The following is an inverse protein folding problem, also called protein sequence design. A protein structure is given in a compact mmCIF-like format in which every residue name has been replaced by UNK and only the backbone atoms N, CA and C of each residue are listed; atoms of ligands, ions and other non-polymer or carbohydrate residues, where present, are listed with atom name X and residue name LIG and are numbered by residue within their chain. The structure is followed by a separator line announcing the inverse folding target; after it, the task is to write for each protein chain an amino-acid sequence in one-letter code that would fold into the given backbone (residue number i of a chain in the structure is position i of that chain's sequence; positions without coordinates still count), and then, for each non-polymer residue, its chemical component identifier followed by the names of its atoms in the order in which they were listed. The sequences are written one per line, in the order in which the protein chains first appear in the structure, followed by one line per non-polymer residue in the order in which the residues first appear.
data_IF_473730341682
#
_entry.id   IF_473730341682
#
_cell.length_a   1.000
_cell.length_b   1.000
_cell.length_c   1.000
_cell.angle_alpha   90.00
_cell.angle_beta   90.00
_cell.angle_gamma   90.00
#
_symmetry.space_group_name_H-M   'P 1'
#
loop_
_entity.id
_entity.type
_entity.pdbx_description
1 polymer ?
#
# COMPACT_ATOMS: atom_id res chain seq x y z
N UNK A 1 -9.04 -16.46 2.94
CA UNK A 1 -7.53 -16.39 2.82
C UNK A 1 -6.82 -15.29 2.61
N UNK A 2 -7.29 -14.52 1.82
CA UNK A 2 -6.04 -13.54 1.96
C UNK A 2 -5.91 -12.50 2.78
N UNK A 3 -6.56 -12.11 4.13
CA UNK A 3 -6.36 -11.29 5.12
C UNK A 3 -5.49 -12.43 5.96
N UNK A 4 -5.84 -13.61 6.09
CA UNK A 4 -4.63 -14.83 6.78
C UNK A 4 -3.46 -14.48 6.06
N UNK A 5 -2.97 -13.88 4.43
CA UNK A 5 -1.96 -14.10 4.15
C UNK A 5 -1.02 -12.82 4.45
N UNK A 6 -1.85 -11.89 3.99
CA UNK A 6 -1.37 -10.19 4.55
C UNK A 6 -1.26 -10.27 6.16
N UNK A 7 -1.46 -11.12 7.18
CA UNK A 7 -1.26 -10.76 8.52
C UNK A 7 -0.20 -12.06 8.79
N UNK A 8 0.30 -13.22 8.28
CA UNK A 8 1.55 -13.38 7.94
C UNK A 8 2.33 -12.41 7.34
N UNK A 9 2.34 -12.20 6.68
CA UNK A 9 3.36 -11.21 5.78
C UNK A 9 3.64 -9.99 7.02
N UNK A 10 2.42 -9.18 7.31
CA UNK A 10 2.36 -7.96 8.21
C UNK A 10 3.68 -8.43 9.49
N UNK A 11 2.81 -10.01 9.98
CA UNK A 11 3.89 -10.77 11.28
C UNK A 11 5.56 -10.56 10.63
N UNK A 12 5.67 -11.27 9.86
CA UNK A 12 6.92 -11.41 9.32
C UNK A 12 7.66 -10.08 9.08
N UNK A 13 7.15 -9.34 8.53
CA UNK A 13 8.00 -8.25 7.72
C UNK A 13 8.46 -6.97 9.18
N UNK A 14 7.26 -7.25 10.27
CA UNK A 14 7.78 -6.50 11.74
C UNK A 14 8.26 -6.93 12.85
N UNK A 15 8.84 -8.65 12.20
CA UNK A 15 9.96 -9.23 13.09
C UNK A 15 11.03 -9.19 13.02
N UNK A 16 12.16 -9.43 14.14
CA UNK A 16 13.38 -8.50 13.98
C UNK A 16 13.86 -10.14 13.67
N UNK A 17 14.21 -10.68 12.59
CA UNK A 17 14.73 -12.05 11.92
C UNK A 17 16.38 -11.89 10.95
N UNK A 18 16.44 -13.17 10.72
CA UNK A 18 17.74 -13.39 9.92
C UNK A 18 17.66 -12.97 8.39
N UNK A 19 18.42 -12.21 7.86
CA UNK A 19 17.97 -12.28 6.29
C UNK A 19 17.92 -13.11 5.71
N UNK A 20 18.61 -14.35 5.80
CA UNK A 20 18.13 -15.59 5.31
C UNK A 20 16.99 -16.55 6.06
N UNK A 21 16.31 -15.95 6.99
CA UNK A 21 15.36 -16.47 7.49
C UNK A 21 13.90 -15.83 6.60
N UNK A 22 14.57 -14.68 6.73
CA UNK A 22 13.03 -13.76 6.37
C UNK A 22 13.11 -14.31 4.46
N UNK A 23 14.38 -14.17 4.10
CA UNK A 23 14.06 -14.35 2.37
C UNK A 23 13.05 -15.70 2.32
N UNK A 24 13.39 -16.66 3.08
CA UNK A 24 12.99 -18.39 3.15
C UNK A 24 10.91 -17.83 3.31
N UNK A 25 10.89 -17.31 4.21
CA UNK A 25 9.41 -16.35 4.51
C UNK A 25 8.56 -15.80 3.74
N UNK A 26 9.76 -15.31 2.91
CA UNK A 26 8.88 -14.38 1.96
C UNK A 26 8.72 -15.03 0.78
N UNK A 27 9.44 -16.02 0.79
CA UNK A 27 9.45 -17.09 -1.14
C UNK A 27 8.03 -18.00 -0.45
N UNK A 28 8.05 -18.70 0.57
CA UNK A 28 6.54 -19.32 0.73
C UNK A 28 5.46 -18.79 0.78
N UNK A 29 5.21 -16.91 1.34
CA UNK A 29 4.34 -16.37 1.41
C UNK A 29 4.40 -15.88 -0.26
N UNK A 30 4.88 -15.83 -1.07
CA UNK A 30 4.74 -15.41 -2.31
C UNK A 30 4.30 -16.45 -3.53
N UNK A 31 5.07 -18.25 -2.93
CA UNK A 31 3.97 -19.40 -3.30
C UNK A 31 2.52 -19.30 -3.22
N UNK A 32 2.47 -18.53 -1.79
CA UNK A 32 1.17 -18.97 -1.42
C UNK A 32 0.15 -17.89 -1.71
N UNK A 33 0.64 -16.66 -2.36
CA UNK A 33 -0.33 -15.09 -2.71
C UNK A 33 -0.49 -15.36 -4.46
N UNK A 34 0.68 -16.27 -5.54
CA UNK A 34 0.68 -16.72 -6.50
C UNK A 34 -0.65 -17.87 -6.96
N UNK A 35 -0.62 -18.84 -5.88
CA UNK A 35 -1.85 -20.34 -5.83
C UNK A 35 -3.08 -19.16 -5.59
N UNK A 36 -2.99 -18.35 -4.76
CA UNK A 36 -4.36 -17.21 -4.05
C UNK A 36 -4.99 -16.52 -5.82
N UNK A 37 -4.10 -15.61 -6.06
CA UNK A 37 -4.50 -15.43 -7.60
C UNK A 37 -4.82 -16.38 -8.30
N UNK A 38 -4.22 -17.67 -8.65
CA UNK A 38 -4.87 -18.50 -9.39
C UNK A 38 -6.35 -19.58 -9.00
N UNK A 39 -6.67 -19.24 -7.97
CA UNK A 39 -8.07 -19.80 -7.12
C UNK A 39 -8.99 -18.76 -7.19
N UNK A 40 -8.79 -17.41 -6.96
CA UNK A 40 -9.35 -16.52 -8.14
C UNK A 40 -9.88 -16.24 -9.10
N UNK A 41 -8.66 -16.00 -9.91
CA UNK A 41 -9.36 -16.17 -11.67
C UNK A 41 -9.79 -17.57 -11.74
N UNK A 42 -10.06 -18.89 -11.33
CA UNK A 42 -10.13 -19.98 -11.46
C UNK A 42 -11.65 -20.24 -10.96
N UNK A 43 -11.42 -19.76 -10.01
CA UNK A 43 -12.60 -20.12 -8.82
C UNK A 43 -13.12 -21.31 -8.30
N UNK A 44 -11.55 -22.42 -8.65
CA UNK A 44 -11.09 -23.54 -8.04
C UNK A 44 -10.99 -23.78 -6.77
N UNK A 45 -11.84 -23.67 -5.74
CA UNK A 45 -11.80 -24.17 -4.27
C UNK A 45 -11.27 -25.16 -4.03
N UNK A 46 -10.80 -26.12 -4.72
CA UNK A 46 -10.29 -27.73 -4.02
C UNK A 46 -8.46 -27.40 -4.10
N UNK A 47 -8.10 -26.15 -4.20
CA UNK A 47 -6.99 -25.92 -4.44
C UNK A 47 -6.29 -25.19 -3.12
N UNK A 48 -7.46 -24.84 -2.51
CA UNK A 48 -7.36 -24.37 -0.46
C UNK A 48 -6.38 -25.33 0.32
N UNK A 49 -6.64 -26.34 -0.55
CA UNK A 49 -5.77 -27.63 0.40
C UNK A 49 -4.49 -27.19 0.06
N UNK A 50 -3.79 -27.14 -1.08
CA UNK A 50 -2.67 -27.04 -1.28
C UNK A 50 -2.09 -25.53 -0.54
N UNK A 51 -3.26 -24.40 -0.67
CA UNK A 51 -2.80 -22.92 0.00
C UNK A 51 -1.91 -23.62 1.47
N UNK A 52 -3.37 -24.42 2.09
CA UNK A 52 -2.99 -24.60 3.35
C UNK A 52 -2.04 -25.27 3.75
N UNK A 53 -1.56 -26.18 2.93
CA UNK A 53 -0.02 -27.35 3.15
C UNK A 53 1.12 -26.16 2.75
N UNK A 54 1.21 -25.08 1.96
CA UNK A 54 2.27 -24.24 1.60
C UNK A 54 2.67 -23.43 3.29
N UNK A 55 1.27 -22.83 3.43
CA UNK A 55 1.08 -22.11 5.01
C UNK A 55 1.64 -23.08 5.72
N UNK A 56 1.14 -24.51 6.01
CA UNK A 56 2.62 -24.69 7.12
C UNK A 56 3.90 -24.75 7.01
N UNK A 57 4.22 -24.54 6.09
CA UNK A 57 5.93 -24.78 6.01
C UNK A 57 6.51 -23.33 6.55
N UNK A 58 5.38 -22.19 6.98
CA UNK A 58 6.06 -20.93 7.46
C UNK A 58 5.54 -21.61 9.38
N UNK A 59 5.18 -22.35 9.50
CA UNK A 59 5.43 -22.56 11.17
C UNK A 59 6.68 -23.37 11.57
N UNK A 60 7.44 -22.44 12.03
CA UNK A 60 8.71 -22.55 12.54
C UNK A 60 8.47 -22.83 14.25
N UNK A 61 9.27 -23.74 14.85
CA UNK A 61 9.06 -23.01 16.55
C UNK A 61 9.87 -22.01 17.34
N UNK A 62 9.70 -20.76 16.55
CA UNK A 62 10.73 -19.69 16.87
C UNK A 62 9.39 -18.51 17.31
N UNK A 63 10.22 -18.90 18.40
CA UNK A 63 9.32 -17.38 19.64
C UNK A 63 9.08 -15.72 19.00
N UNK A 64 10.13 -15.59 18.31
CA UNK A 64 10.57 -14.26 17.73
C UNK A 64 9.23 -13.78 16.93
N UNK A 65 8.60 -13.95 16.29
CA UNK A 65 7.46 -13.58 15.13
C UNK A 65 6.42 -13.72 15.90
N UNK A 66 6.09 -12.49 16.37
CA UNK A 66 4.56 -11.78 17.26
C UNK A 66 3.90 -11.52 15.98
N UNK A 67 2.32 -11.99 16.11
CA UNK A 67 1.39 -11.55 15.72
C UNK A 67 1.33 -9.71 15.15
N UNK A 68 1.14 -9.47 13.87
CA UNK A 68 0.61 -7.88 13.74
C UNK A 68 0.10 -7.88 12.49
N UNK A 69 -1.25 -7.41 12.60
CA UNK A 69 -2.48 -6.92 11.79
C UNK A 69 -1.99 -6.11 10.73
N UNK A 70 -0.75 -5.22 11.17
CA UNK A 70 -0.61 -4.22 10.06
C UNK A 70 0.97 -3.94 10.33
N UNK A 71 1.41 -4.21 8.96
CA UNK A 71 2.69 -3.60 8.71
C UNK A 71 3.46 -2.31 8.92
N UNK A 72 2.31 -1.24 8.76
CA UNK A 72 2.44 0.17 8.84
C UNK A 72 2.18 0.69 10.28
N UNK A 73 2.86 1.66 10.79
CA UNK A 73 2.30 2.48 12.14
C UNK A 73 0.55 3.10 11.28
N UNK A 74 0.48 2.98 12.82
CA UNK A 74 -1.54 3.49 12.82
C UNK A 74 -1.19 5.13 12.05
N UNK A 75 -0.43 6.01 12.09
CA UNK A 75 -0.62 7.20 11.47
C UNK A 75 -0.94 6.99 10.20
N UNK A 76 0.47 6.21 9.31
CA UNK A 76 0.52 6.36 8.23
C UNK A 76 -0.83 5.54 7.54
N UNK A 77 -1.05 4.55 8.36
CA UNK A 77 -2.56 3.91 7.83
C UNK A 77 -3.39 5.33 7.65
N UNK A 78 -3.63 5.91 8.64
CA UNK A 78 -4.76 6.80 8.68
C UNK A 78 -4.53 7.94 6.95
N UNK A 79 -3.27 8.16 7.40
CA UNK A 79 -3.36 8.97 5.77
C UNK A 79 -3.25 8.33 4.80
N UNK A 80 -3.05 7.53 4.51
CA UNK A 80 -3.19 6.48 3.31
C UNK A 80 -5.27 5.99 3.33
N UNK A 81 -6.14 6.11 4.08
CA UNK A 81 -7.35 5.55 4.29
C UNK A 81 -7.87 7.10 3.37
N UNK A 82 -7.42 8.50 4.75
CA UNK A 82 -8.23 9.55 4.69
C UNK A 82 -7.53 10.62 3.81
N UNK A 83 -6.10 10.82 3.72
CA UNK A 83 -5.90 11.82 2.46
C UNK A 83 -5.53 11.10 1.56
N UNK A 84 -5.73 9.71 1.53
CA UNK A 84 -5.36 9.11 0.01
C UNK A 84 -6.78 9.18 -0.87
N UNK A 85 -7.80 8.87 -0.36
CA UNK A 85 -9.18 9.30 -1.20
C UNK A 85 -9.17 10.23 -2.03
N UNK A 86 -8.91 11.58 -1.25
CA UNK A 86 -8.87 13.12 -1.21
C UNK A 86 -7.67 13.37 -2.29
N UNK A 87 -6.62 12.41 -2.22
CA UNK A 87 -5.49 12.97 -3.04
C UNK A 87 -5.95 12.27 -5.03
N UNK A 88 -6.70 11.02 -4.29
CA UNK A 88 -7.61 10.02 -5.43
C UNK A 88 -8.42 11.42 -6.31
N UNK A 89 -9.02 11.38 -5.83
CA UNK A 89 -10.18 12.31 -6.27
C UNK A 89 -8.97 13.65 -6.92
N UNK A 90 -8.72 14.49 -6.07
CA UNK A 90 -8.09 15.56 -6.90
C UNK A 90 -7.15 14.93 -7.77
N UNK A 91 -6.14 13.77 -7.68
CA UNK A 91 -5.75 13.58 -8.97
C UNK A 91 -6.32 13.10 -10.33
N UNK A 92 -7.75 12.75 -10.05
CA UNK A 92 -8.31 12.41 -11.68
C UNK A 92 -9.18 13.59 -12.17
N UNK A 93 -9.47 14.69 -11.29
CA UNK A 93 -9.87 16.22 -11.94
C UNK A 93 -8.49 16.59 -12.80
N UNK A 94 -7.22 16.51 -11.79
CA UNK A 94 -5.98 17.25 -12.98
C UNK A 94 -5.40 16.15 -14.03
N UNK A 95 -5.72 15.07 -13.66
CA UNK A 95 -5.25 13.97 -14.89
C UNK A 95 -5.98 14.22 -15.91
N UNK A 96 -7.42 14.86 -16.10
CA UNK A 96 -8.27 14.56 -17.00
C UNK A 96 -7.87 16.14 -17.72
N UNK A 97 -7.74 17.28 -16.61
CA UNK A 97 -7.07 18.81 -17.19
C UNK A 97 -5.85 18.61 -17.92
N UNK A 98 -5.06 17.64 -17.66
CA UNK A 98 -3.72 17.71 -18.15
C UNK A 98 -3.64 16.01 -19.27
N UNK A 99 -4.41 15.97 -19.88
CA UNK A 99 -4.30 14.61 -20.36
C UNK A 99 -3.03 13.65 -20.24
N UNK A 100 -3.36 13.35 -19.07
CA UNK A 100 -2.45 12.28 -18.13
C UNK A 100 -3.23 11.09 -17.57
N UNK A 101 -2.21 10.06 -17.01
CA UNK A 101 -3.18 9.54 -16.34
C UNK A 101 -2.84 9.57 -14.89
N UNK A 102 -3.82 9.24 -13.67
CA UNK A 102 -4.00 10.20 -12.52
C UNK A 102 -2.59 9.34 -12.02
N UNK A 103 -1.93 8.17 -12.16
CA UNK A 103 -0.71 7.70 -11.23
C UNK A 103 0.31 8.65 -11.96
N UNK A 104 0.14 8.97 -13.22
CA UNK A 104 1.38 9.93 -13.48
C UNK A 104 1.61 11.50 -13.22
N UNK A 105 0.20 11.71 -12.89
CA UNK A 105 0.21 13.27 -12.15
C UNK A 105 0.47 12.95 -10.90
N UNK A 106 -0.03 12.22 -10.02
CA UNK A 106 0.45 11.74 -8.72
C UNK A 106 2.22 12.25 -8.48
N UNK A 107 2.19 11.07 -8.84
CA UNK A 107 3.81 10.57 -9.10
C UNK A 107 4.96 12.17 -9.77
N UNK A 108 4.31 12.27 -10.60
CA UNK A 108 5.21 13.34 -11.16
C UNK A 108 5.03 15.01 -11.65
N UNK A 109 3.76 15.26 -11.35
CA UNK A 109 3.50 16.76 -11.49
C UNK A 109 2.93 17.26 -10.41
N UNK A 110 2.26 16.27 -9.36
CA UNK A 110 1.82 16.53 -7.85
C UNK A 110 2.92 17.47 -7.41
N UNK A 111 4.17 17.22 -7.26
CA UNK A 111 5.43 17.78 -6.53
C UNK A 111 5.61 19.06 -6.75
N UNK A 112 5.60 19.10 -8.29
CA UNK A 112 5.69 20.41 -8.96
C UNK A 112 4.32 21.70 -8.79
N UNK A 113 2.92 20.94 -8.83
CA UNK A 113 1.88 21.85 -8.78
C UNK A 113 2.31 22.31 -7.35
N UNK A 114 2.06 21.37 -6.27
CA UNK A 114 2.86 21.94 -5.05
C UNK A 114 3.54 23.25 -4.72
N UNK A 115 4.93 22.76 -5.33
CA UNK A 115 6.05 23.83 -5.48
C UNK A 115 5.83 25.18 -5.77
N UNK A 116 4.70 25.09 -7.04
CA UNK A 116 3.87 26.65 -8.11
C UNK A 116 3.33 27.07 -6.55
N UNK A 117 2.43 25.83 -6.51
CA UNK A 117 1.49 26.69 -5.04
C UNK A 117 2.01 27.42 -4.26
N UNK A 118 2.96 26.65 -3.51
CA UNK A 118 4.09 27.24 -2.28
C UNK A 118 4.34 28.80 -2.81
N UNK A 119 5.11 28.76 -3.45
CA UNK A 119 5.61 30.28 -4.12
C UNK A 119 4.13 31.59 -4.54
N UNK A 120 3.06 31.39 -4.58
CA UNK A 120 2.29 32.00 -5.20
C UNK A 120 2.18 32.38 -6.63
N UNK A 121 2.96 31.24 -7.25
CA UNK A 121 3.11 31.26 -9.04
C UNK A 121 1.90 30.73 -9.66
N UNK A 122 1.13 30.36 -8.74
CA UNK A 122 0.01 29.32 -9.38
C UNK A 122 -1.20 29.38 -8.53
N UNK A 123 -2.31 30.06 -9.00
CA UNK A 123 -3.69 29.92 -8.48
C UNK A 123 -4.18 29.03 -9.25
N UNK A 124 -4.81 27.85 -8.32
CA UNK A 124 -5.71 27.05 -9.04
C UNK A 124 -6.91 26.91 -8.05
N UNK A 125 -8.13 27.02 -9.50
CA UNK A 125 -9.77 26.93 -8.94
C UNK A 125 -9.67 25.49 -8.37
N UNK A 126 -9.44 25.30 -7.11
CA UNK A 126 -9.85 24.02 -6.78
C UNK A 126 -11.23 23.92 -5.36
N UNK A 127 -11.73 23.06 -5.82
CA UNK A 127 -13.22 22.88 -4.76
C UNK A 127 -12.11 23.26 -3.25
N UNK A 128 -12.93 23.45 -2.16
CA UNK A 128 -12.86 24.04 -0.95
C UNK A 128 -12.31 22.42 -0.40
N UNK A 129 -12.90 21.38 -0.60
CA UNK A 129 -12.70 19.98 -0.09
C UNK A 129 -11.31 19.65 -0.11
N UNK A 130 -10.44 20.12 -1.26
CA UNK A 130 -8.80 19.90 -1.38
C UNK A 130 -7.74 20.78 -0.33
N UNK A 131 -8.39 22.01 0.29
CA UNK A 131 -7.60 22.77 0.80
C UNK A 131 -6.85 22.24 1.68
N UNK A 132 -7.39 21.19 3.20
CA UNK A 132 -6.58 20.97 3.93
C UNK A 132 -5.53 20.26 3.78
N UNK A 133 -5.78 19.42 3.12
CA UNK A 133 -4.76 18.28 2.44
C UNK A 133 -3.19 19.40 1.38
N UNK A 134 -3.55 20.21 0.56
CA UNK A 134 -2.43 20.49 -0.19
C UNK A 134 -1.74 21.89 0.94
N UNK A 135 -2.56 22.27 2.04
CA UNK A 135 -1.77 22.68 2.90
C UNK A 135 -0.67 21.17 3.62
N UNK A 136 -1.31 20.34 4.17
CA UNK A 136 -0.32 19.73 5.22
C UNK A 136 0.78 19.05 3.68
N UNK A 137 0.78 18.89 2.49
CA UNK A 137 1.46 18.13 1.79
C UNK A 137 2.75 19.42 1.02
N UNK A 138 2.26 20.64 1.26
CA UNK A 138 2.77 22.11 1.16
C UNK A 138 3.74 21.87 2.25
N UNK A 139 3.32 21.96 3.38
CA UNK A 139 4.33 21.91 4.73
C UNK A 139 5.26 20.76 4.86
N UNK A 140 5.05 19.87 4.22
CA UNK A 140 5.97 18.37 3.98
C UNK A 140 7.14 18.52 2.86
N UNK A 141 6.87 19.78 2.39
CA UNK A 141 8.00 20.05 0.98
C UNK A 141 8.73 21.07 1.56
N UNK A 142 10.46 20.63 2.14
CA UNK A 142 10.83 21.55 2.21
C UNK A 142 11.31 22.85 1.46
#
# INVERSE_FOLDING_TARGET
PRLKIDAFYSSIVTSNLDNKTLAKLLEIISESDMLYGKIMKTQNWRLLRYLNEILIRLYQNDERIRYSQYNLSWPLLNRIRWDGKKIKALSSVMAKTLHLSSSTFVTICLPYVLFCIKNKKLKLELEDTFGDILEKEIELIK
#
